data_IF_576674134741
#
_entry.id   IF_576674134741
#
_cell.length_a   1.000
_cell.length_b   1.000
_cell.length_c   1.000
_cell.angle_alpha   90.00
_cell.angle_beta   90.00
_cell.angle_gamma   90.00
#
_symmetry.space_group_name_H-M   'P 1'
#
loop_
_entity.id
_entity.type
_entity.pdbx_description
1 polymer ?
#
# COMPACT_ATOMS: atom_id res chain seq x y z
N UNK A 1 -15.52 34.06 19.13
CA UNK A 1 -16.49 32.89 19.04
C UNK A 1 -16.32 31.37 19.63
N UNK A 2 -16.88 31.05 20.90
CA UNK A 2 -17.08 29.86 20.78
C UNK A 2 -16.85 28.61 19.85
N UNK A 3 -15.98 27.87 19.70
CA UNK A 3 -16.05 26.99 18.24
C UNK A 3 -17.58 25.64 19.00
N UNK A 4 -18.08 26.16 17.73
CA UNK A 4 -19.44 24.88 18.22
C UNK A 4 -18.81 23.25 18.38
N UNK A 5 -17.45 23.11 18.53
CA UNK A 5 -17.27 21.61 18.27
C UNK A 5 -15.83 21.70 18.97
N UNK A 6 -15.73 20.35 19.93
CA UNK A 6 -14.84 20.05 20.35
C UNK A 6 -13.44 20.57 19.81
N UNK A 7 -13.44 19.83 18.96
CA UNK A 7 -11.78 20.13 17.51
C UNK A 7 -12.72 20.41 16.12
N UNK A 8 -11.57 21.05 15.54
CA UNK A 8 -11.78 21.40 14.31
C UNK A 8 -12.00 20.26 13.07
N UNK A 9 -10.89 19.07 13.67
CA UNK A 9 -10.94 17.95 13.25
C UNK A 9 -10.18 16.70 13.63
N UNK A 10 -11.11 15.82 13.46
CA UNK A 10 -10.82 14.39 14.06
C UNK A 10 -9.81 13.56 12.89
N UNK A 11 -8.69 12.90 13.37
CA UNK A 11 -8.39 12.36 12.82
C UNK A 11 -7.79 10.48 13.09
N UNK A 12 -8.70 9.76 12.29
CA UNK A 12 -8.56 8.28 12.70
C UNK A 12 -7.53 7.20 12.04
N UNK A 13 -6.44 7.07 13.03
CA UNK A 13 -5.23 6.41 12.68
C UNK A 13 -3.82 7.20 12.61
N UNK A 14 -2.80 6.77 13.50
CA UNK A 14 -1.36 7.38 13.89
C UNK A 14 -0.43 7.34 13.11
N UNK A 15 -0.84 6.13 11.90
CA UNK A 15 0.05 6.24 10.89
C UNK A 15 0.65 7.15 10.04
N UNK A 16 1.69 7.12 9.22
CA UNK A 16 2.43 7.99 8.43
C UNK A 16 1.12 8.97 7.75
N UNK A 17 0.22 8.70 7.06
CA UNK A 17 -0.61 9.47 6.71
C UNK A 17 -1.57 10.42 7.84
N UNK A 18 -2.04 9.88 8.90
CA UNK A 18 -2.83 10.16 10.08
C UNK A 18 -1.83 11.30 10.22
N UNK A 19 -0.32 10.97 10.56
CA UNK A 19 -0.03 11.87 11.65
C UNK A 19 0.62 13.33 11.07
N UNK A 20 1.39 12.58 9.28
CA UNK A 20 1.72 13.82 8.33
C UNK A 20 0.27 14.81 8.36
N UNK A 21 -0.96 14.55 8.31
CA UNK A 21 -2.66 15.41 8.12
C UNK A 21 -2.68 15.84 9.61
N UNK A 22 -2.60 15.53 11.08
CA UNK A 22 -2.62 16.22 12.02
C UNK A 22 -0.95 17.28 12.25
N UNK A 23 0.00 16.31 12.31
CA UNK A 23 0.98 17.63 12.34
C UNK A 23 0.64 19.12 11.40
N UNK A 24 0.20 18.77 10.22
CA UNK A 24 -0.01 20.16 9.00
C UNK A 24 -1.11 21.05 9.87
N UNK A 25 -2.60 20.16 10.20
CA UNK A 25 -3.27 20.54 10.72
C UNK A 25 -3.25 21.30 12.18
N UNK A 26 -2.61 20.93 13.03
CA UNK A 26 -2.29 21.84 14.68
C UNK A 26 -0.88 22.72 14.29
N UNK A 27 -0.06 22.71 13.05
CA UNK A 27 0.77 24.19 12.88
C UNK A 27 0.14 25.36 12.35
N UNK A 28 -1.02 24.74 11.60
CA UNK A 28 -1.88 26.03 10.75
C UNK A 28 -2.79 26.30 11.79
N UNK A 29 -2.78 26.11 13.22
CA UNK A 29 -4.11 26.69 14.74
C UNK A 29 -4.76 25.83 14.92
N UNK A 30 -5.34 24.49 13.98
CA UNK A 30 -6.14 24.22 14.19
C UNK A 30 -6.73 23.23 15.71
N UNK A 31 -7.44 22.77 15.97
CA UNK A 31 -7.65 22.43 16.95
C UNK A 31 -7.67 20.63 16.48
N UNK A 32 -6.93 19.96 16.61
CA UNK A 32 -7.21 18.42 16.16
C UNK A 32 -7.10 17.56 17.04
N UNK A 33 -7.77 16.21 16.86
CA UNK A 33 -8.22 15.02 17.62
C UNK A 33 -7.25 13.91 16.91
N UNK A 34 -6.30 13.11 17.28
CA UNK A 34 -6.09 11.90 16.44
C UNK A 34 -6.22 10.89 17.41
N UNK A 35 -7.16 10.19 16.83
CA UNK A 35 -7.04 8.48 17.47
C UNK A 35 -6.33 7.35 16.97
N UNK A 36 -5.40 6.82 17.98
CA UNK A 36 -4.72 5.55 17.24
C UNK A 36 -5.43 4.29 18.09
N UNK A 37 -5.52 3.02 17.87
CA UNK A 37 -6.43 2.22 18.43
C UNK A 37 -5.45 1.11 18.91
N UNK A 38 -4.45 1.36 18.33
CA UNK A 38 -2.75 0.65 19.16
C UNK A 38 -1.89 1.62 20.01
N UNK A 39 -1.22 0.73 20.98
CA UNK A 39 0.00 1.42 21.60
C UNK A 39 1.20 1.55 20.92
N UNK A 40 2.08 2.33 20.80
CA UNK A 40 3.01 2.87 19.91
C UNK A 40 4.43 2.58 21.31
N UNK A 41 5.66 1.78 20.72
CA UNK A 41 5.69 1.77 18.97
C UNK A 41 4.90 0.45 19.11
N UNK A 42 4.63 0.17 17.57
CA UNK A 42 3.92 -0.91 17.21
C UNK A 42 4.44 -2.17 15.76
N UNK A 43 4.28 -2.78 15.65
CA UNK A 43 4.38 -3.67 14.45
C UNK A 43 3.93 -3.13 13.05
N UNK A 44 4.62 -2.45 12.22
CA UNK A 44 3.86 -2.32 10.80
C UNK A 44 4.62 -3.09 9.71
N UNK A 45 4.48 -3.41 8.52
CA UNK A 45 4.71 -3.53 7.36
C UNK A 45 5.01 -2.19 6.54
N UNK A 46 6.18 -2.37 5.85
CA UNK A 46 6.57 -1.22 4.76
C UNK A 46 7.83 -0.24 5.17
N UNK A 47 9.00 -0.78 5.04
CA UNK A 47 9.91 -0.49 5.67
C UNK A 47 11.05 0.21 4.93
N UNK A 48 10.98 0.40 3.55
CA UNK A 48 11.82 0.88 2.58
C UNK A 48 11.10 2.37 2.16
N UNK A 49 11.56 3.07 2.06
CA UNK A 49 11.36 4.68 2.07
C UNK A 49 11.84 5.04 0.71
N UNK A 50 11.39 6.34 0.00
CA UNK A 50 11.84 6.36 -0.88
C UNK A 50 12.14 8.04 -0.65
N UNK A 51 13.68 8.65 -1.59
CA UNK A 51 14.18 9.87 -1.82
C UNK A 51 12.73 11.48 -1.79
N UNK A 52 12.04 10.89 -2.38
CA UNK A 52 10.92 12.24 -2.39
C UNK A 52 10.40 12.20 -0.89
N UNK A 53 10.06 11.20 -0.34
CA UNK A 53 10.05 11.17 1.41
C UNK A 53 10.49 12.36 2.08
N UNK A 54 12.03 12.73 1.76
CA UNK A 54 12.61 13.95 2.54
C UNK A 54 11.55 14.90 2.81
N UNK A 55 11.55 15.42 1.27
CA UNK A 55 10.69 16.63 1.37
C UNK A 55 9.15 16.75 1.84
N UNK A 56 8.41 15.90 2.15
CA UNK A 56 7.66 15.73 2.92
C UNK A 56 8.30 15.55 4.37
N UNK A 57 9.27 15.34 4.96
CA UNK A 57 9.93 15.36 6.08
C UNK A 57 9.92 16.52 6.38
N UNK A 58 10.39 17.43 5.55
CA UNK A 58 10.79 19.17 5.59
C UNK A 58 9.70 19.71 5.50
N UNK A 59 8.37 19.39 4.81
CA UNK A 59 7.24 20.35 4.73
C UNK A 59 6.68 19.91 6.15
N UNK A 60 6.72 18.97 6.38
CA UNK A 60 6.27 18.21 8.40
C UNK A 60 7.43 19.03 9.13
N UNK A 61 8.41 19.35 9.14
CA UNK A 61 9.02 19.91 10.42
C UNK A 61 9.80 18.77 11.09
N UNK A 62 9.73 17.48 10.31
CA UNK A 62 10.06 16.35 11.43
C UNK A 62 11.31 15.76 10.51
N UNK A 63 11.89 16.42 9.89
CA UNK A 63 13.40 15.77 8.94
C UNK A 63 14.79 15.39 9.64
N UNK A 64 14.35 16.34 10.96
CA UNK A 64 16.31 16.40 11.66
C UNK A 64 15.70 15.40 13.28
N UNK A 65 14.24 15.00 13.17
CA UNK A 65 14.15 14.02 14.09
C UNK A 65 13.99 12.33 13.45
N UNK A 66 13.90 12.49 12.29
CA UNK A 66 14.38 10.84 11.20
C UNK A 66 15.48 11.04 11.03
N UNK A 67 16.19 11.94 11.05
CA UNK A 67 17.64 11.71 10.75
C UNK A 67 18.80 11.45 11.92
N UNK A 68 18.15 11.62 12.88
CA UNK A 68 18.61 11.93 14.25
C UNK A 68 18.43 10.30 15.00
N UNK A 69 17.20 9.33 14.57
CA UNK A 69 16.12 8.43 15.14
C UNK A 69 17.23 6.90 14.58
N UNK A 70 18.60 7.38 13.57
CA UNK A 70 19.70 6.66 13.48
C UNK A 70 19.21 5.53 12.70
N UNK A 71 17.88 5.60 11.57
CA UNK A 71 18.04 4.20 10.97
C UNK A 71 19.35 4.68 9.55
N UNK A 72 18.73 3.14 9.09
CA UNK A 72 19.41 2.87 7.99
C UNK A 72 19.64 3.78 6.69
N UNK A 73 20.65 4.11 6.10
CA UNK A 73 20.50 4.78 4.96
C UNK A 73 20.78 3.68 3.55
N UNK A 74 19.42 4.43 2.96
CA UNK A 74 19.77 3.67 1.60
C UNK A 74 19.82 4.72 0.66
N UNK A 75 20.59 4.53 -0.60
CA UNK A 75 20.81 5.16 -1.70
C UNK A 75 20.42 4.35 -3.12
N UNK A 76 19.82 3.31 -3.00
CA UNK A 76 19.01 3.26 -4.23
C UNK A 76 18.68 1.24 -3.70
N UNK A 77 18.07 0.92 -5.32
CA UNK A 77 17.71 -0.42 -5.23
C UNK A 77 18.52 -1.21 -5.99
N UNK A 78 18.76 -2.33 -5.65
CA UNK A 78 19.21 -3.77 -6.58
C UNK A 78 17.93 -4.69 -6.95
N UNK A 79 17.74 -4.79 -8.22
CA UNK A 79 16.95 -5.47 -8.83
C UNK A 79 18.01 -6.92 -9.14
N UNK A 80 17.38 -8.39 -9.30
CA UNK A 80 18.27 -9.45 -9.49
C UNK A 80 16.99 -10.20 -9.90
N UNK A 81 17.59 -11.19 -11.28
CA UNK A 81 17.07 -12.13 -11.73
C UNK A 81 17.00 -13.43 -10.76
N UNK A 82 16.47 -14.42 -11.16
CA UNK A 82 15.58 -15.34 -10.37
C UNK A 82 16.93 -16.06 -9.74
N UNK A 83 18.03 -16.78 -10.53
CA UNK A 83 19.35 -16.92 -10.64
C UNK A 83 20.26 -15.88 -9.68
N UNK A 84 20.02 -14.92 -9.20
CA UNK A 84 21.25 -13.48 -9.18
C UNK A 84 22.48 -13.16 -9.82
N UNK A 85 22.01 -13.99 -10.84
CA UNK A 85 23.59 -13.42 -11.82
C UNK A 85 23.44 -12.28 -12.97
N UNK A 86 21.86 -11.43 -13.19
CA UNK A 86 21.91 -10.47 -13.61
C UNK A 86 21.66 -9.35 -12.59
N UNK A 87 22.14 -8.20 -12.53
CA UNK A 87 21.75 -6.97 -11.15
C UNK A 87 21.84 -5.61 -12.45
N UNK A 88 20.20 -5.38 -11.91
CA UNK A 88 20.08 -3.87 -12.36
C UNK A 88 19.83 -2.82 -11.28
N UNK A 89 21.22 -2.44 -10.86
CA UNK A 89 20.85 -1.45 -9.58
C UNK A 89 20.46 0.22 -10.18
N UNK A 90 19.71 1.06 -9.90
CA UNK A 90 19.01 1.87 -9.55
C UNK A 90 19.40 2.65 -8.26
N UNK A 91 20.67 3.37 -9.07
CA UNK A 91 21.16 4.68 -8.34
C UNK A 91 20.61 5.51 -8.06
N UNK A 92 19.88 5.99 -6.62
CA UNK A 92 19.41 7.17 -6.68
C UNK A 92 20.01 8.66 -6.76
N UNK A 93 21.32 8.33 -6.59
CA UNK A 93 22.44 9.43 -7.30
C UNK A 93 22.16 10.49 -8.38
N UNK A 94 21.44 9.11 -9.22
CA UNK A 94 21.47 9.91 -10.53
C UNK A 94 19.82 9.62 -11.21
N UNK A 95 18.98 9.97 -10.14
CA UNK A 95 17.83 10.00 -9.81
C UNK A 95 17.11 11.72 -10.68
N UNK A 96 16.84 11.53 -11.88
CA UNK A 96 16.50 13.08 -12.31
C UNK A 96 15.00 13.50 -11.58
N UNK A 97 15.34 14.68 -11.05
CA UNK A 97 14.31 15.87 -10.37
C UNK A 97 14.06 15.22 -9.02
N UNK A 98 14.79 14.76 -8.44
CA UNK A 98 15.40 13.94 -7.44
C UNK A 98 16.47 14.89 -6.13
N UNK A 99 15.60 16.11 -5.32
CA UNK A 99 16.10 16.88 -4.67
C UNK A 99 17.32 16.28 -3.58
N UNK A 100 17.34 15.17 -3.50
CA UNK A 100 18.25 14.27 -2.24
C UNK A 100 18.39 12.73 -2.32
N UNK A 101 19.42 12.45 -2.62
CA UNK A 101 19.22 11.34 -3.45
C UNK A 101 19.08 9.92 -2.13
N UNK A 102 19.50 10.28 -0.89
CA UNK A 102 19.57 9.15 -0.31
C UNK A 102 18.04 9.29 1.03
N UNK A 103 17.62 8.15 1.49
CA UNK A 103 16.91 8.01 1.97
C UNK A 103 16.57 6.71 3.29
N UNK A 104 16.02 6.42 4.25
CA UNK A 104 15.91 5.24 4.89
C UNK A 104 15.49 4.01 4.99
N UNK A 105 15.84 3.21 5.25
CA UNK A 105 15.07 1.66 5.86
C UNK A 105 14.67 2.00 7.30
N UNK A 106 13.42 1.80 7.43
CA UNK A 106 13.06 2.08 9.12
C UNK A 106 11.92 1.29 9.70
N UNK A 107 12.71 0.70 10.40
CA UNK A 107 11.76 -0.12 11.32
C UNK A 107 10.08 0.46 11.58
N UNK A 108 9.32 0.24 10.88
CA UNK A 108 7.93 1.21 11.10
C UNK A 108 8.05 1.65 12.68
N UNK A 109 7.64 0.61 13.87
CA UNK A 109 7.32 0.63 14.77
C UNK A 109 7.80 2.02 15.70
N UNK A 110 9.14 1.86 15.32
CA UNK A 110 9.50 3.56 15.39
C UNK A 110 9.59 4.63 14.94
N UNK A 111 9.45 4.24 13.26
CA UNK A 111 9.19 5.73 12.72
C UNK A 111 7.92 6.05 12.56
N UNK A 112 6.91 4.99 13.06
CA UNK A 112 5.18 5.80 13.14
C UNK A 112 5.30 6.43 14.55
N UNK A 113 6.06 6.03 15.41
CA UNK A 113 6.01 6.41 16.50
C UNK A 113 7.17 7.88 16.78
N UNK A 114 7.69 8.25 16.06
CA UNK A 114 8.71 9.63 15.47
C UNK A 114 7.75 10.26 14.86
N UNK A 115 6.59 10.08 14.29
CA UNK A 115 5.86 11.16 13.56
C UNK A 115 4.44 10.90 14.02
N UNK A 116 4.22 10.09 14.96
CA UNK A 116 2.76 10.37 16.22
C UNK A 116 3.61 11.55 17.34
N UNK A 117 4.34 11.31 17.84
CA UNK A 117 5.44 12.31 18.74
C UNK A 117 5.29 13.38 18.42
N UNK A 118 5.84 13.64 17.01
CA UNK A 118 5.83 14.57 16.45
C UNK A 118 4.33 15.46 15.90
N UNK A 119 3.60 15.00 15.89
CA UNK A 119 1.97 15.38 15.88
C UNK A 119 1.83 16.34 17.07
N UNK A 120 2.30 15.24 18.32
CA UNK A 120 1.99 16.05 19.78
C UNK A 120 2.61 17.25 20.05
N UNK A 121 4.01 17.15 19.63
CA UNK A 121 4.62 18.04 19.96
C UNK A 121 4.33 19.54 19.15
N UNK A 122 3.36 19.62 17.95
CA UNK A 122 2.84 20.22 17.08
C UNK A 122 1.72 21.33 17.37
N UNK A 123 1.27 20.05 18.41
CA UNK A 123 -0.39 20.67 19.32
C UNK A 123 -1.26 19.91 19.16
N UNK A 124 -0.96 18.45 18.13
CA UNK A 124 -2.35 17.73 17.74
C UNK A 124 -2.55 16.49 19.40
N UNK A 125 -3.88 17.09 19.98
CA UNK A 125 -4.25 15.67 21.01
C UNK A 125 -4.16 14.70 20.76
N UNK A 126 -3.33 13.76 20.88
CA UNK A 126 -2.78 12.14 20.58
C UNK A 126 -3.84 11.37 21.69
N UNK A 127 -4.69 10.58 21.06
CA UNK A 127 -4.98 9.39 22.07
C UNK A 127 -4.24 8.16 21.36
N UNK A 128 -3.83 7.61 21.89
CA UNK A 128 -3.54 6.01 21.91
C UNK A 128 -3.90 4.83 22.56
N UNK A 129 -4.77 3.64 22.23
CA UNK A 129 -5.78 2.72 22.71
C UNK A 129 -6.73 3.62 22.66
N UNK A 130 -7.85 4.06 22.23
CA UNK A 130 -8.56 4.83 21.34
C UNK A 130 -8.94 4.25 19.96
N UNK A 131 -10.27 3.51 20.05
CA UNK A 131 -10.74 3.24 18.29
C UNK A 131 -11.95 3.82 18.46
N UNK A 132 -11.47 4.43 17.01
CA UNK A 132 -13.45 4.96 16.78
C UNK A 132 -14.28 3.92 16.13
N UNK A 133 -15.53 4.02 16.43
CA UNK A 133 -16.57 2.99 16.36
C UNK A 133 -17.57 3.47 15.35
N UNK A 134 -17.78 5.04 15.13
CA UNK A 134 -18.57 5.14 14.36
C UNK A 134 -18.39 7.04 13.89
N UNK A 135 -18.77 7.41 12.90
CA UNK A 135 -19.13 8.58 12.71
C UNK A 135 -20.01 9.16 12.05
N UNK A 136 -21.00 9.96 12.94
CA UNK A 136 -22.43 10.44 12.01
C UNK A 136 -22.06 11.74 11.44
N UNK A 137 -22.94 11.78 10.28
CA UNK A 137 -22.06 13.62 9.78
C UNK A 137 -23.50 14.16 9.66
N UNK A 138 -23.93 15.32 10.00
CA UNK A 138 -24.43 16.20 10.70
C UNK A 138 -24.58 17.74 9.89
N UNK A 139 -25.61 18.57 9.55
CA UNK A 139 -25.34 19.64 8.36
C UNK A 139 -24.11 20.76 9.48
N UNK A 140 -24.14 20.66 10.82
CA UNK A 140 -23.57 21.31 11.53
C UNK A 140 -22.07 20.65 12.11
N UNK A 141 -22.08 19.47 11.87
CA UNK A 141 -21.05 19.11 12.36
C UNK A 141 -20.89 17.22 12.05
N UNK A 142 -19.66 16.78 12.52
CA UNK A 142 -19.57 15.70 12.44
C UNK A 142 -19.44 15.27 13.84
N UNK A 143 -20.66 14.02 14.41
CA UNK A 143 -20.31 13.26 16.05
C UNK A 143 -19.30 11.64 15.93
N UNK A 144 -18.21 12.31 16.18
CA UNK A 144 -17.39 10.89 16.15
C UNK A 144 -17.43 10.34 18.05
N UNK A 145 -17.28 8.77 17.64
CA UNK A 145 -17.61 8.06 18.78
C UNK A 145 -16.48 7.48 18.67
N UNK A 146 -15.78 6.82 19.65
CA UNK A 146 -14.28 5.79 20.38
C UNK A 146 -14.99 5.54 21.23
N UNK A 147 -13.94 4.63 21.37
CA UNK A 147 -13.94 3.57 22.62
C UNK A 147 -12.26 3.76 23.38
N UNK A 148 -12.08 4.19 24.83
CA UNK A 148 -11.01 4.00 25.14
C UNK A 148 -10.20 2.64 25.67
N UNK A 149 -9.30 2.16 26.42
CA UNK A 149 -8.82 1.12 26.91
C UNK A 149 -9.67 0.87 27.86
N UNK A 150 -10.31 1.42 28.88
CA UNK A 150 -10.88 0.91 29.79
C UNK A 150 -12.29 0.25 29.11
N UNK A 151 -12.78 0.61 27.79
CA UNK A 151 -14.22 0.11 27.26
C UNK A 151 -14.48 0.90 27.28
N UNK A 152 -14.50 2.27 27.94
CA UNK A 152 -15.54 3.32 28.00
C UNK A 152 -15.68 3.84 26.85
N UNK A 153 -17.04 4.08 26.27
CA UNK A 153 -17.34 4.84 25.14
C UNK A 153 -17.96 6.81 25.55
N UNK A 154 -16.76 7.18 24.52
CA UNK A 154 -17.18 8.57 24.38
C UNK A 154 -17.26 9.38 22.98
N UNK A 155 -18.05 10.35 22.94
CA UNK A 155 -18.58 10.47 21.79
C UNK A 155 -17.73 12.59 21.71
N UNK A 156 -17.32 12.88 20.67
CA UNK A 156 -17.26 14.20 20.50
C UNK A 156 -17.72 15.19 19.22
N UNK A 157 -17.86 16.36 18.87
CA UNK A 157 -18.45 17.37 17.95
C UNK A 157 -17.09 17.39 17.57
N UNK A 158 -17.03 17.51 15.92
CA UNK A 158 -15.87 17.71 15.23
C UNK A 158 -16.18 18.16 13.71
N UNK A 159 -15.32 19.35 13.41
CA UNK A 159 -15.90 20.34 12.02
C UNK A 159 -15.63 19.22 10.89
N UNK A 160 -14.50 18.45 10.73
CA UNK A 160 -14.13 17.02 9.46
C UNK A 160 -13.57 16.21 9.85
N UNK A 161 -13.62 15.13 9.63
CA UNK A 161 -13.00 13.78 9.55
C UNK A 161 -11.81 13.37 8.77
N UNK A 162 -10.39 13.30 8.71
CA UNK A 162 -9.60 12.43 8.29
C UNK A 162 -9.61 10.92 8.24
N UNK A 163 -9.97 10.19 7.55
CA UNK A 163 -9.84 8.76 7.85
C UNK A 163 -8.24 8.15 7.05
N UNK A 164 -7.72 7.71 7.89
CA UNK A 164 -6.19 7.58 8.30
C UNK A 164 -5.93 6.07 8.52
N UNK A 165 -6.78 5.36 9.07
CA UNK A 165 -7.19 3.88 9.58
C UNK A 165 -6.37 2.89 8.91
N UNK A 166 -5.59 3.09 7.79
CA UNK A 166 -4.81 2.44 7.14
C UNK A 166 -5.59 1.04 6.64
N UNK A 167 -5.42 -0.05 6.47
CA UNK A 167 -6.30 -1.07 5.26
C UNK A 167 -7.46 -0.81 6.09
N UNK A 168 -7.42 -0.50 7.18
CA UNK A 168 -9.37 -0.98 7.90
C UNK A 168 -10.40 -0.07 6.83
N UNK A 169 -9.55 1.29 6.42
CA UNK A 169 -10.40 1.80 6.17
C UNK A 169 -12.10 1.75 6.56
N UNK A 170 -11.93 2.88 7.51
CA UNK A 170 -12.91 3.32 8.07
C UNK A 170 -14.47 4.15 7.70
N UNK A 171 -14.14 4.80 6.96
CA UNK A 171 -15.02 5.53 6.23
C UNK A 171 -15.32 5.08 5.18
N UNK A 172 -14.23 4.45 4.05
CA UNK A 172 -14.12 4.25 2.88
C UNK A 172 -14.82 2.39 2.67
N UNK A 173 -14.59 2.04 3.91
CA UNK A 173 -15.36 0.36 2.96
C UNK A 173 -17.10 0.27 3.97
N UNK A 174 -17.19 1.64 5.03
CA UNK A 174 -18.66 2.08 5.96
C UNK A 174 -19.26 2.48 4.54
N UNK A 175 -19.05 3.45 3.84
CA UNK A 175 -19.56 4.12 3.01
C UNK A 175 -19.47 3.34 1.49
N UNK A 176 -18.79 1.95 1.55
CA UNK A 176 -19.08 1.33 0.60
C UNK A 176 -18.31 1.71 -1.14
N UNK A 177 -17.18 2.38 -0.52
CA UNK A 177 -16.40 3.09 -1.66
C UNK A 177 -15.11 1.93 -2.03
N UNK A 178 -14.86 0.84 -1.27
CA UNK A 178 -13.46 0.13 -1.69
C UNK A 178 -13.78 -1.25 -2.80
N UNK A 179 -12.78 -0.78 -3.89
CA UNK A 179 -12.78 -1.37 -5.25
C UNK A 179 -10.97 -2.29 -5.25
N UNK A 180 -11.41 -3.10 -5.07
CA UNK A 180 -10.22 -3.54 -5.69
C UNK A 180 -9.70 -3.89 -6.94
N UNK A 181 -8.22 -3.48 -6.98
CA UNK A 181 -7.24 -3.90 -8.89
C UNK A 181 -7.58 -5.27 -9.32
N UNK A 182 -8.21 -5.11 -10.23
CA UNK A 182 -8.45 -6.57 -11.27
C UNK A 182 -7.14 -7.25 -11.37
N UNK A 183 -6.18 -6.54 -11.27
CA UNK A 183 -5.14 -6.95 -11.73
C UNK A 183 -3.86 -7.15 -11.22
N UNK A 184 -3.74 -6.45 -9.79
CA UNK A 184 -2.82 -6.48 -8.79
C UNK A 184 -3.21 -7.39 -7.85
N UNK A 185 -2.89 -8.72 -7.94
CA UNK A 185 -4.18 -9.48 -7.25
C UNK A 185 -2.90 -10.40 -6.73
N UNK A 186 -1.66 -9.87 -5.14
CA UNK A 186 -0.59 -10.62 -5.24
C UNK A 186 -0.73 -11.02 -3.29
N UNK A 187 -0.16 -11.70 -2.73
CA UNK A 187 -0.20 -12.48 -1.20
C UNK A 187 1.45 -12.01 -1.14
N UNK A 188 1.51 -11.24 -0.09
CA UNK A 188 2.73 -11.18 0.86
C UNK A 188 3.26 -12.22 2.07
N UNK A 189 4.19 -12.78 2.04
CA UNK A 189 4.47 -13.01 3.30
C UNK A 189 5.93 -13.02 3.81
N UNK A 190 6.06 -12.79 5.06
CA UNK A 190 6.95 -12.00 5.29
C UNK A 190 7.96 -12.10 7.22
N UNK A 191 8.79 -12.32 7.20
CA UNK A 191 9.55 -12.43 8.68
C UNK A 191 10.65 -11.00 8.54
N UNK A 192 11.15 -11.21 9.89
CA UNK A 192 12.15 -10.70 10.07
C UNK A 192 13.31 -12.07 9.87
N UNK A 193 15.00 -11.32 9.50
CA UNK A 193 16.01 -12.16 9.51
C UNK A 193 17.18 -11.80 9.92
N UNK A 194 18.14 -12.13 10.67
CA UNK A 194 19.45 -12.42 11.22
C UNK A 194 20.35 -12.98 10.10
N UNK A 195 21.62 -12.60 10.07
CA UNK A 195 22.78 -13.31 9.18
C UNK A 195 22.75 -13.00 7.87
N UNK A 196 21.95 -12.17 7.17
CA UNK A 196 22.03 -12.16 6.04
C UNK A 196 22.85 -11.12 5.72
N UNK A 197 23.82 -11.63 4.58
CA UNK A 197 25.01 -10.33 4.53
C UNK A 197 24.58 -9.12 3.76
N UNK A 198 25.30 -8.30 4.09
CA UNK A 198 25.28 -6.80 3.49
C UNK A 198 25.88 -6.75 2.35
N UNK A 199 25.45 -5.36 1.45
CA UNK A 199 26.39 -5.15 0.32
C UNK A 199 27.23 -4.15 0.93
N UNK A 200 28.62 -4.06 0.69
CA UNK A 200 29.48 -2.93 1.15
C UNK A 200 29.36 -1.71 0.87
N UNK A 201 30.28 -0.73 1.84
CA UNK A 201 29.71 0.63 1.20
C UNK A 201 28.78 1.46 1.48
N UNK A 202 28.58 2.42 0.80
CA UNK A 202 27.27 3.03 0.35
C UNK A 202 26.09 2.16 0.24
N UNK A 203 26.10 0.86 -0.19
CA UNK A 203 25.16 0.12 -0.32
C UNK A 203 24.68 -0.56 0.71
N UNK A 204 25.05 -0.54 1.68
CA UNK A 204 24.89 -1.48 2.95
C UNK A 204 23.55 -1.63 3.24
N UNK A 205 22.55 -0.39 3.10
CA UNK A 205 21.54 -0.10 3.36
C UNK A 205 20.32 -0.41 2.12
N UNK A 206 20.93 -0.31 1.23
CA UNK A 206 19.64 -1.12 -0.04
C UNK A 206 18.80 -1.86 0.00
N UNK A 207 17.78 -1.93 -0.49
CA UNK A 207 16.82 -2.76 -0.59
C UNK A 207 17.74 -3.58 -1.69
N UNK A 208 17.41 -5.24 -1.59
CA UNK A 208 17.36 -6.25 -2.37
C UNK A 208 16.21 -6.66 -3.21
N UNK A 209 16.54 -7.11 -4.08
CA UNK A 209 14.84 -7.42 -4.39
C UNK A 209 15.57 -8.68 -5.70
N UNK A 210 14.90 -10.12 -5.50
CA UNK A 210 14.97 -11.42 -6.47
C UNK A 210 13.92 -11.23 -7.14
N UNK A 211 13.47 -11.55 -8.64
CA UNK A 211 12.53 -11.90 -9.27
C UNK A 211 12.17 -13.64 -9.39
N UNK A 212 11.07 -13.92 -9.47
CA UNK A 212 10.98 -15.41 -9.09
C UNK A 212 10.55 -15.57 -10.78
N UNK A 213 10.58 -16.98 -11.00
CA UNK A 213 9.87 -17.61 -12.40
C UNK A 213 8.25 -17.88 -12.53
N UNK A 214 7.82 -17.67 -11.32
CA UNK A 214 6.09 -17.57 -11.43
C UNK A 214 6.02 -16.22 -11.35
N UNK A 215 6.44 -15.00 -11.78
CA UNK A 215 6.24 -13.79 -11.57
C UNK A 215 6.30 -12.82 -10.33
N UNK A 216 6.34 -13.97 -9.51
CA UNK A 216 6.38 -13.40 -7.65
C UNK A 216 7.93 -12.71 -7.31
N UNK A 217 8.00 -12.13 -6.42
CA UNK A 217 9.37 -11.49 -6.27
C UNK A 217 9.72 -11.33 -4.79
N UNK A 218 10.84 -11.53 -4.24
CA UNK A 218 11.87 -11.37 -2.73
C UNK A 218 12.18 -10.32 -2.79
N UNK A 219 11.75 -9.59 -1.61
CA UNK A 219 12.82 -8.17 -0.95
C UNK A 219 13.18 -8.71 0.41
N UNK A 220 14.47 -8.11 0.19
CA UNK A 220 15.76 -8.20 1.35
C UNK A 220 15.88 -6.67 1.76
N UNK A 221 15.28 -5.96 3.11
CA UNK A 221 15.14 -4.72 3.64
C UNK A 221 15.89 -4.67 4.97
N UNK A 222 17.35 -4.36 4.58
CA UNK A 222 18.24 -3.87 5.98
C UNK A 222 17.64 -2.81 6.91
N UNK A 223 17.09 -3.21 8.18
CA UNK A 223 15.93 -2.30 8.97
C UNK A 223 16.55 -2.04 10.28
N UNK A 224 17.52 -2.56 10.38
CA UNK A 224 18.80 -2.55 11.64
C UNK A 224 20.15 -2.76 11.54
N UNK A 225 21.25 -2.69 12.49
CA UNK A 225 22.47 -3.44 12.03
C UNK A 225 22.52 -4.55 11.94
N UNK A 226 21.59 -5.11 12.61
CA UNK A 226 21.61 -6.98 11.96
C UNK A 226 20.63 -7.68 11.58
N UNK A 227 19.31 -6.70 11.52
CA UNK A 227 18.15 -7.41 11.04
C UNK A 227 17.64 -6.87 9.56
N UNK A 228 17.54 -7.89 8.78
CA UNK A 228 16.59 -7.68 7.43
C UNK A 228 15.42 -8.20 7.73
N UNK A 229 14.46 -7.29 6.96
CA UNK A 229 12.97 -7.43 7.03
C UNK A 229 13.15 -8.44 5.51
N UNK A 230 12.52 -9.34 5.73
CA UNK A 230 12.68 -10.28 4.29
C UNK A 230 10.96 -11.12 4.12
N UNK A 231 10.79 -10.78 2.83
CA UNK A 231 9.49 -11.27 2.13
C UNK A 231 9.00 -11.75 1.05
N UNK A 232 8.18 -12.82 0.24
CA UNK A 232 7.89 -12.84 -1.02
C UNK A 232 6.64 -12.54 -1.21
N UNK A 233 6.69 -11.81 -2.18
CA UNK A 233 5.25 -11.53 -2.99
C UNK A 233 4.79 -12.29 -4.15
N UNK A 234 4.06 -12.88 -4.16
CA UNK A 234 3.49 -13.95 -4.29
C UNK A 234 2.26 -13.64 -5.36
N UNK A 235 1.83 -13.93 -6.78
CA UNK A 235 0.77 -14.26 -7.58
C UNK A 235 -0.52 -14.68 -6.69
N UNK A 236 -1.52 -13.91 -6.54
CA UNK A 236 -2.51 -15.55 -5.57
C UNK A 236 -2.72 -16.59 -6.40
N UNK A 237 -2.73 -16.64 -7.29
CA UNK A 237 -3.04 -17.96 -8.24
C UNK A 237 -2.05 -18.77 -8.15
N UNK A 238 -0.51 -18.52 -8.15
CA UNK A 238 0.52 -19.35 -7.64
C UNK A 238 0.56 -19.75 -5.77
N UNK A 239 -0.12 -18.41 -5.10
CA UNK A 239 0.19 -19.00 -3.92
C UNK A 239 -1.01 -20.41 -3.18
N UNK A 240 -2.15 -19.86 -3.97
CA UNK A 240 -3.45 -21.30 -3.76
C UNK A 240 -3.16 -22.15 -4.13
N UNK A 241 -1.89 -22.21 -5.26
CA UNK A 241 -1.50 -23.99 -5.42
C UNK A 241 -0.13 -24.39 -4.75
N UNK A 242 0.58 -23.18 -4.23
CA UNK A 242 1.81 -23.60 -3.40
C UNK A 242 2.59 -23.79 -2.65
N UNK A 243 1.12 -22.68 -1.72
CA UNK A 243 1.33 -22.23 0.21
C UNK A 243 1.33 -23.47 0.63
N UNK A 244 1.79 -23.22 1.91
CA UNK A 244 2.26 -24.19 2.88
C UNK A 244 0.97 -24.26 3.91
N UNK A 245 0.84 -24.91 5.30
CA UNK A 245 0.10 -24.73 5.88
C UNK A 245 0.22 -23.79 6.97
N UNK A 246 1.62 -23.36 7.17
CA UNK A 246 1.80 -22.13 8.24
C UNK A 246 2.49 -21.18 7.29
N UNK A 247 2.37 -19.47 7.65
CA UNK A 247 3.48 -18.71 6.77
C UNK A 247 4.58 -19.12 6.97
N UNK A 248 5.24 -19.56 7.76
CA UNK A 248 6.59 -19.53 7.97
C UNK A 248 7.10 -20.65 6.95
N UNK A 249 6.02 -21.55 6.84
CA UNK A 249 6.39 -22.90 5.96
C UNK A 249 6.39 -22.29 4.47
N UNK A 250 5.66 -21.82 4.41
CA UNK A 250 5.22 -21.07 2.77
C UNK A 250 6.68 -19.97 2.42
N UNK A 251 6.43 -19.19 3.17
CA UNK A 251 7.96 -18.44 3.36
C UNK A 251 9.23 -18.77 2.92
N UNK A 252 9.33 -20.35 4.08
CA UNK A 252 10.77 -21.13 3.98
C UNK A 252 10.72 -21.81 2.14
N UNK A 253 9.35 -21.82 1.74
CA UNK A 253 9.23 -22.57 0.49
C UNK A 253 10.08 -21.32 -0.58
N UNK A 254 9.13 -20.64 -0.53
CA UNK A 254 9.29 -19.61 -1.03
C UNK A 254 10.71 -19.05 -1.95
N UNK A 255 11.63 -18.43 -0.21
CA UNK A 255 13.00 -18.30 -0.39
C UNK A 255 13.48 -19.25 -0.89
N UNK A 256 14.17 -20.69 -0.74
CA UNK A 256 14.33 -21.85 -0.49
C UNK A 256 14.22 -22.13 -2.57
N UNK A 257 12.82 -21.73 -3.15
CA UNK A 257 12.80 -21.82 -4.57
C UNK A 257 13.56 -20.35 -5.18
N UNK A 258 14.15 -19.90 -4.67
CA UNK A 258 14.79 -18.46 -5.36
C UNK A 258 16.46 -18.52 -5.56
N UNK A 259 16.90 -19.57 -6.16
CA UNK A 259 18.32 -19.96 -6.54
C UNK A 259 19.13 -19.06 -5.81
N UNK A 260 18.68 -17.84 -6.65
CA UNK A 260 19.77 -16.23 -6.27
C UNK A 260 20.04 -16.03 -4.73
N UNK A 261 19.14 -16.69 -4.17
CA UNK A 261 19.15 -16.17 -2.98
C UNK A 261 19.81 -17.53 -1.72
N UNK A 262 20.53 -18.45 -2.29
CA UNK A 262 21.02 -19.68 -1.77
C UNK A 262 22.29 -19.18 -0.84
N UNK A 263 23.29 -18.19 -1.24
CA UNK A 263 24.23 -17.94 -0.58
C UNK A 263 24.34 -16.79 0.63
N UNK A 264 22.75 -15.88 0.97
CA UNK A 264 22.51 -14.99 1.27
C UNK A 264 21.50 -15.60 2.68
N UNK A 265 20.82 -16.81 2.08
CA UNK A 265 20.08 -17.47 3.07
C UNK A 265 21.35 -18.28 3.75
N UNK A 266 22.36 -18.86 3.54
CA UNK A 266 23.24 -19.59 4.26
C UNK A 266 23.51 -19.57 5.79
N UNK A 267 23.53 -18.40 6.44
CA UNK A 267 23.80 -18.38 7.83
C UNK A 267 22.34 -17.66 8.54
N UNK A 268 21.48 -17.03 7.68
CA UNK A 268 20.13 -16.96 7.54
C UNK A 268 19.55 -17.84 8.64
N UNK A 269 18.88 -16.76 9.78
CA UNK A 269 17.78 -16.99 10.90
C UNK A 269 17.10 -16.13 11.05
N UNK A 270 15.66 -16.63 11.08
CA UNK A 270 14.20 -16.02 11.20
C UNK A 270 14.19 -15.69 12.83
N UNK A 271 13.88 -14.32 13.39
CA UNK A 271 13.99 -13.82 14.50
C UNK A 271 12.52 -12.93 14.73
N UNK A 272 11.37 -13.56 13.53
CA UNK A 272 10.02 -12.99 13.90
C UNK A 272 9.14 -14.02 13.19
N UNK A 273 7.93 -14.25 14.05
CA UNK A 273 6.96 -15.27 13.37
C UNK A 273 6.63 -14.60 11.85
N UNK A 274 6.81 -15.25 10.80
CA UNK A 274 5.83 -14.93 9.65
C UNK A 274 4.74 -14.54 9.67
N UNK A 275 4.32 -13.37 8.85
CA UNK A 275 2.71 -12.83 8.62
C UNK A 275 2.64 -13.06 6.89
N UNK A 276 1.48 -13.20 6.75
CA UNK A 276 0.42 -13.02 5.59
C UNK A 276 0.04 -11.59 5.47
N UNK A 277 -0.02 -10.50 4.06
CA UNK A 277 -0.45 -9.87 3.89
C UNK A 277 -1.33 -10.07 2.35
N UNK A 278 -2.53 -9.95 2.36
CA UNK A 278 -3.46 -10.09 0.94
C UNK A 278 -4.43 -9.01 0.60
N UNK A 279 -4.38 -8.98 -0.16
CA UNK A 279 -5.97 -8.48 -0.80
C UNK A 279 -5.48 -6.88 -0.20
N UNK A 280 -4.42 -6.41 -0.55
CA UNK A 280 -4.02 -4.97 -0.56
C UNK A 280 -4.56 -4.17 -1.60
N UNK A 281 -3.99 -4.33 -2.60
CA UNK A 281 -4.34 -4.16 -4.06
C UNK A 281 -5.75 -3.41 -3.93
N UNK A 282 -5.97 -1.58 -3.96
CA UNK A 282 -7.69 -1.40 -4.02
C UNK A 282 -7.24 0.23 -4.51
N UNK A 283 -8.01 0.84 -4.46
CA UNK A 283 -8.94 2.12 -4.79
C UNK A 283 -10.54 2.87 -4.94
N UNK A 284 -10.16 3.31 -3.85
CA UNK A 284 -11.67 3.98 -3.32
C UNK A 284 -12.70 4.41 -4.55
N UNK A 285 -13.74 4.63 -4.44
CA UNK A 285 -14.70 4.78 -5.87
C UNK A 285 -15.26 6.22 -5.02
N UNK A 286 -15.15 6.69 -4.25
CA UNK A 286 -15.11 8.22 -3.21
C UNK A 286 -13.95 7.93 -2.66
N UNK A 287 -13.50 9.21 -2.18
CA UNK A 287 -12.19 9.33 -1.14
C UNK A 287 -12.48 10.64 -0.30
N UNK A 288 -13.41 11.17 -0.38
CA UNK A 288 -14.01 12.62 -0.20
C UNK A 288 -15.38 12.50 0.51
N UNK A 289 -16.00 13.33 1.00
CA UNK A 289 -17.47 13.55 1.25
C UNK A 289 -17.18 15.07 1.73
N UNK A 290 -18.80 15.23 1.96
CA UNK A 290 -19.04 16.61 3.16
C UNK A 290 -18.41 15.96 4.54
N UNK A 291 -17.55 17.01 5.05
CA UNK A 291 -16.79 17.01 6.01
C UNK A 291 -15.73 15.89 6.32
N UNK A 292 -15.12 14.99 5.27
CA UNK A 292 -14.55 14.08 5.29
C UNK A 292 -13.36 13.62 3.96
N UNK A 293 -12.30 13.45 4.41
CA UNK A 293 -11.53 12.94 3.38
C UNK A 293 -10.39 11.32 3.95
N UNK A 294 -10.34 10.77 2.74
CA UNK A 294 -9.05 9.60 3.40
C UNK A 294 -8.37 9.81 2.48
N UNK A 295 -7.12 9.21 3.55
CA UNK A 295 -5.31 9.70 3.15
C UNK A 295 -5.13 8.13 3.13
N UNK A 296 -3.68 7.80 3.14
CA UNK A 296 -2.88 6.87 2.61
C UNK A 296 -4.08 5.80 2.41
N UNK A 297 -3.55 4.24 2.95
CA UNK A 297 -3.87 2.86 2.40
C UNK A 297 -5.89 2.92 2.93
N UNK A 298 -6.35 4.36 3.88
CA UNK A 298 -7.75 3.93 3.85
C UNK A 298 -8.20 4.38 2.70
N UNK A 299 -7.64 5.92 1.82
CA UNK A 299 -7.89 5.61 0.62
C UNK A 299 -7.86 4.72 -0.63
N UNK A 300 -6.54 4.20 -0.75
CA UNK A 300 -5.94 3.41 -1.71
C UNK A 300 -4.25 2.85 -1.53
N UNK A 301 -4.43 1.43 -1.86
CA UNK A 301 -3.07 0.97 -1.96
C UNK A 301 -3.13 0.34 -3.14
N UNK A 302 -1.70 0.63 -3.43
CA UNK A 302 -1.36 -0.64 -4.68
C UNK A 302 -0.68 -1.91 -4.66
N UNK A 303 0.77 -1.75 -4.54
CA UNK A 303 1.73 -3.45 -4.58
C UNK A 303 2.91 -2.74 -3.63
N UNK A 304 3.85 -3.50 -3.41
CA UNK A 304 4.72 -2.74 -2.18
C UNK A 304 5.96 -2.69 -3.37
N UNK A 305 6.23 -3.04 -4.36
CA UNK A 305 7.18 -3.55 -5.39
C UNK A 305 8.32 -2.08 -5.57
N UNK A 306 7.31 -0.80 -5.72
CA UNK A 306 8.37 0.57 -5.58
C UNK A 306 8.51 1.47 -4.17
N UNK A 307 7.83 0.48 -2.81
CA UNK A 307 8.31 1.10 -1.85
C UNK A 307 6.94 2.36 -1.42
N UNK A 308 6.25 2.77 -2.78
CA UNK A 308 5.37 4.41 -2.63
C UNK A 308 4.53 4.41 -1.53
N UNK A 309 4.05 3.66 -0.45
CA UNK A 309 2.92 3.60 0.20
C UNK A 309 3.08 4.96 1.28
N UNK A 310 4.29 4.61 1.99
CA UNK A 310 4.42 5.72 3.10
C UNK A 310 4.86 7.33 2.67
N UNK A 311 5.24 7.23 1.46
CA UNK A 311 5.35 8.22 0.79
C UNK A 311 3.96 8.93 0.70
N UNK A 312 3.16 8.41 -0.16
CA UNK A 312 1.71 9.15 -0.78
C UNK A 312 0.91 8.95 0.37
N UNK A 313 0.86 8.32 1.84
CA UNK A 313 0.25 8.46 2.87
C UNK A 313 0.74 10.19 2.86
N UNK A 314 1.91 9.95 3.09
CA UNK A 314 2.54 11.47 4.12
C UNK A 314 1.85 12.76 2.81
N UNK A 315 2.02 12.24 1.91
CA UNK A 315 1.50 13.91 1.01
C UNK A 315 0.21 13.25 0.84
N UNK A 316 -0.82 12.77 1.04
CA UNK A 316 -2.08 12.93 0.83
C UNK A 316 -2.27 13.11 2.19
N UNK A 317 -1.71 13.21 3.84
CA UNK A 317 -2.11 13.82 4.53
C UNK A 317 -2.06 15.30 4.46
N UNK A 318 -0.61 15.79 3.95
CA UNK A 318 -0.35 17.36 3.72
C UNK A 318 -1.50 17.71 3.21
N UNK A 319 -1.87 17.18 2.11
CA UNK A 319 -2.77 17.70 0.90
C UNK A 319 -4.35 17.93 1.44
N UNK A 320 -4.35 16.90 2.42
CA UNK A 320 -6.03 17.07 2.92
C UNK A 320 -6.16 18.18 4.07
N UNK A 321 -4.67 18.14 4.60
CA UNK A 321 -4.61 19.24 5.71
C UNK A 321 -4.70 20.87 5.48
N UNK A 322 -4.33 21.18 4.07
CA UNK A 322 -4.49 22.04 3.38
C UNK A 322 -6.22 22.28 3.17
N UNK A 323 -6.78 21.62 2.65
CA UNK A 323 -7.69 21.21 1.53
C UNK A 323 -8.92 21.71 2.59
N UNK A 324 -8.96 21.08 4.24
CA UNK A 324 -9.45 21.05 5.10
C UNK A 324 -9.55 22.56 5.79
N UNK A 325 -8.10 22.99 5.99
CA UNK A 325 -7.87 23.97 6.49
C UNK A 325 -8.45 25.02 5.91
N UNK A 326 -8.40 25.28 4.22
CA UNK A 326 -8.82 26.16 3.54
C UNK A 326 -10.45 26.40 3.59
N UNK A 327 -11.29 24.97 3.57
CA UNK A 327 -12.46 24.60 3.85
C UNK A 327 -12.91 25.41 4.98
N UNK A 328 -11.71 25.35 6.53
CA UNK A 328 -12.53 26.17 7.34
C UNK A 328 -12.57 27.59 7.55
N UNK A 329 -11.47 28.00 6.80
CA UNK A 329 -11.38 29.55 6.81
C UNK A 329 -12.72 29.93 5.85
N UNK A 330 -13.31 28.81 4.79
CA UNK A 330 -14.13 29.95 3.83
C UNK A 330 -15.55 29.40 4.50
N UNK A 331 -15.92 28.46 5.64
CA UNK A 331 -16.33 27.81 5.96
C UNK A 331 -17.66 26.84 5.32
N UNK A 332 -16.94 26.24 4.33
CA UNK A 332 -18.01 25.64 2.89
C UNK A 332 -17.23 24.41 3.59
N UNK A 333 -17.92 22.96 3.76
CA UNK A 333 -17.55 22.03 4.08
C UNK A 333 -18.05 21.20 3.40
N UNK A 334 -18.70 21.24 1.62
CA UNK A 334 -18.85 20.59 0.75
C UNK A 334 -17.81 19.66 0.12
N UNK A 335 -18.04 18.30 0.07
CA UNK A 335 -17.28 17.30 -0.75
C UNK A 335 -16.00 17.83 -1.90
N UNK A 336 -16.67 19.60 -2.69
CA UNK A 336 -16.00 19.56 -4.27
C UNK A 336 -14.99 20.24 -3.74
N UNK A 337 -14.82 20.89 -2.33
CA UNK A 337 -13.54 21.39 -1.74
C UNK A 337 -12.21 20.04 -1.69
N UNK A 338 -12.86 19.03 -1.89
CA UNK A 338 -11.40 17.80 -1.44
C UNK A 338 -11.10 17.17 -2.73
N UNK A 339 -11.76 17.74 -4.25
CA UNK A 339 -12.23 17.24 -5.27
C UNK A 339 -10.53 17.50 -6.15
N UNK A 340 -9.89 18.56 -5.30
CA UNK A 340 -8.18 18.20 -5.87
C UNK A 340 -7.47 16.86 -5.58
N UNK A 341 -7.66 17.20 -4.38
CA UNK A 341 -6.91 16.22 -3.56
C UNK A 341 -7.68 14.47 -3.74
N UNK A 342 -8.83 14.43 -4.17
CA UNK A 342 -9.19 13.15 -4.79
C UNK A 342 -8.00 12.96 -5.90
N UNK A 343 -7.99 14.05 -6.78
CA UNK A 343 -7.42 13.72 -7.97
C UNK A 343 -6.11 13.52 -8.24
N UNK A 344 -5.20 14.19 -7.26
CA UNK A 344 -3.97 13.54 -7.10
C UNK A 344 -3.55 12.28 -6.21
N UNK A 345 -4.93 11.77 -5.77
CA UNK A 345 -4.58 10.95 -5.18
C UNK A 345 -4.56 9.55 -6.20
N UNK A 346 -6.15 9.99 -7.15
CA UNK A 346 -6.06 8.80 -8.23
C UNK A 346 -5.07 8.77 -9.15
N UNK A 347 -4.56 10.29 -9.86
CA UNK A 347 -3.24 10.47 -10.32
C UNK A 347 -2.07 9.63 -10.45
N UNK A 348 -1.91 9.43 -8.97
CA UNK A 348 -0.50 9.30 -8.14
C UNK A 348 -0.76 7.37 -8.21
N UNK A 349 -2.03 6.93 -7.90
CA UNK A 349 -2.57 5.36 -8.15
C UNK A 349 -1.88 4.88 -9.54
N UNK A 350 -2.59 5.43 -10.59
CA UNK A 350 -2.61 4.93 -11.48
C UNK A 350 -1.25 5.16 -12.23
N UNK A 351 -0.93 6.61 -12.13
CA UNK A 351 1.03 6.53 -12.41
C UNK A 351 1.77 5.09 -11.84
N UNK A 352 1.87 5.01 -10.56
CA UNK A 352 2.51 3.56 -10.10
C UNK A 352 2.12 2.68 -10.55
N UNK A 353 0.94 2.44 -10.70
CA UNK A 353 0.44 1.42 -11.39
C UNK A 353 0.77 0.83 -12.35
N UNK A 354 0.70 1.96 -13.58
CA UNK A 354 1.42 1.30 -15.16
C UNK A 354 2.66 0.83 -14.74
N UNK A 355 3.48 1.18 -13.81
CA UNK A 355 4.72 0.56 -13.34
C UNK A 355 4.61 -0.66 -12.61
N UNK A 356 3.77 -1.02 -11.81
CA UNK A 356 3.89 -2.07 -11.16
C UNK A 356 3.35 -3.22 -12.00
N UNK A 357 2.42 -3.43 -12.69
CA UNK A 357 1.54 -3.73 -13.64
C UNK A 357 2.70 -4.40 -14.43
N UNK A 358 3.90 -3.31 -14.97
CA UNK A 358 5.06 -3.49 -15.80
C UNK A 358 5.55 -4.35 -15.20
N UNK A 359 6.20 -4.70 -14.19
CA UNK A 359 6.85 -5.07 -13.68
C UNK A 359 6.92 -6.75 -13.69
N UNK A 360 5.32 -7.09 -13.27
CA UNK A 360 4.76 -8.23 -13.84
C UNK A 360 4.20 -8.68 -15.01
N UNK A 361 4.65 -7.73 -15.56
CA UNK A 361 4.55 -8.50 -17.51
C UNK A 361 6.39 -8.93 -18.12
N UNK A 362 6.12 -10.27 -18.47
CA UNK A 362 7.43 -11.02 -18.60
C UNK A 362 8.55 -9.70 -19.80
N UNK A 363 7.59 -9.66 -20.52
CA UNK A 363 8.21 -8.65 -21.86
C UNK A 363 9.02 -7.60 -21.12
N UNK A 364 8.30 -6.75 -20.19
CA UNK A 364 8.82 -5.63 -19.52
C UNK A 364 10.05 -5.85 -18.79
N UNK A 365 10.21 -7.11 -17.82
CA UNK A 365 10.80 -7.66 -17.25
C UNK A 365 12.43 -7.98 -18.03
N UNK A 366 12.37 -8.68 -18.82
CA UNK A 366 13.38 -8.98 -19.51
C UNK A 366 13.73 -7.69 -20.20
N UNK A 367 13.04 -6.71 -20.61
CA UNK A 367 13.75 -5.68 -20.79
C UNK A 367 14.28 -5.03 -19.96
N UNK A 368 13.63 -5.07 -18.64
CA UNK A 368 14.77 -4.59 -17.59
C UNK A 368 15.88 -5.03 -17.22
N UNK A 369 16.31 -6.16 -18.06
CA UNK A 369 17.34 -6.72 -17.06
C UNK A 369 18.37 -6.41 -18.68
N UNK A 370 17.92 -6.23 -20.01
CA UNK A 370 18.58 -6.39 -21.04
C UNK A 370 20.02 -5.13 -20.44
N UNK A 371 21.07 -5.15 -20.77
CA UNK A 371 22.09 -3.84 -20.66
C UNK A 371 22.53 -3.19 -21.28
N UNK A 372 21.42 -3.12 -22.62
CA UNK A 372 21.50 -1.88 -23.12
C UNK A 372 20.15 -1.32 -23.43
N UNK A 373 19.59 -1.03 -21.93
CA UNK A 373 18.48 0.61 -22.09
C UNK A 373 19.26 1.91 -22.13
N UNK A 374 20.24 1.92 -23.26
CA UNK A 374 20.56 3.09 -23.14
C UNK A 374 19.85 4.66 -23.87
N UNK A 375 18.71 4.44 -23.28
CA UNK A 375 18.15 5.40 -24.52
C UNK A 375 17.43 6.49 -23.17
N UNK A 376 18.12 6.89 -22.17
CA UNK A 376 17.53 6.97 -20.86
C UNK A 376 16.11 7.23 -20.18
N UNK A 377 15.76 6.16 -20.61
CA UNK A 377 14.42 5.00 -20.38
C UNK A 377 14.78 4.85 -19.01
N UNK A 378 15.88 4.04 -18.27
CA UNK A 378 16.49 3.78 -17.14
C UNK A 378 16.42 5.08 -16.18
N UNK A 379 17.01 6.16 -16.07
CA UNK A 379 17.24 7.41 -15.45
C UNK A 379 15.61 8.39 -15.63
N UNK A 380 14.76 7.63 -16.47
CA UNK A 380 13.54 8.40 -15.88
C UNK A 380 12.97 7.52 -15.30
N UNK A 381 12.90 5.83 -15.45
CA UNK A 381 12.24 5.28 -14.36
C UNK A 381 12.85 5.47 -13.21
N UNK A 382 14.03 5.57 -12.86
CA UNK A 382 15.05 5.99 -11.74
C UNK A 382 14.00 7.02 -11.07
N UNK A 383 13.55 8.50 -11.65
CA UNK A 383 12.84 9.00 -11.08
C UNK A 383 11.78 8.37 -10.50
N UNK A 384 10.64 7.93 -10.91
CA UNK A 384 9.54 7.44 -10.77
C UNK A 384 9.99 6.61 -9.14
N UNK A 385 11.27 5.55 -9.16
CA UNK A 385 11.31 4.76 -8.24
C UNK A 385 11.83 5.65 -7.14
N UNK A 386 12.37 6.76 -7.50
CA UNK A 386 12.73 7.85 -6.17
C UNK A 386 11.60 8.20 -5.62
N UNK A 387 10.28 7.79 -6.55
CA UNK A 387 9.20 8.34 -5.40
C UNK A 387 8.22 10.04 -6.59
N UNK A 388 9.02 10.30 -7.60
CA UNK A 388 8.88 10.96 -8.89
C UNK A 388 7.20 10.98 -9.26
N UNK A 389 5.93 11.57 -9.16
CA UNK A 389 4.84 11.18 -9.77
C UNK A 389 4.65 12.18 -10.39
N UNK A 390 5.17 13.67 -10.68
CA UNK A 390 5.06 14.25 -11.47
C UNK A 390 6.57 14.73 -12.11
N UNK A 391 6.95 13.89 -13.03
CA UNK A 391 8.07 14.11 -13.76
C UNK A 391 8.09 15.22 -15.02
N UNK A 392 9.01 15.87 -15.23
CA UNK A 392 8.59 17.12 -16.07
C UNK A 392 8.78 16.53 -17.53
N UNK A 393 8.22 17.43 -18.40
CA UNK A 393 7.99 16.94 -19.58
C UNK A 393 9.10 16.25 -20.64
N UNK A 394 10.23 16.54 -20.37
CA UNK A 394 11.57 16.09 -21.17
C UNK A 394 11.80 14.48 -20.61
N UNK A 395 11.51 14.56 -18.59
CA UNK A 395 11.69 13.13 -18.52
C UNK A 395 10.61 12.18 -18.49
N UNK A 396 9.45 12.73 -18.76
CA UNK A 396 8.27 11.87 -19.71
C UNK A 396 8.42 11.60 -20.75
N UNK A 397 8.58 11.96 -21.75
CA UNK A 397 8.90 11.52 -23.12
C UNK A 397 10.24 10.59 -23.09
N UNK A 398 11.13 10.75 -22.25
CA UNK A 398 11.93 9.27 -21.89
C UNK A 398 11.19 8.06 -21.48
N UNK A 399 9.94 8.56 -20.75
CA UNK A 399 9.47 7.46 -20.11
C UNK A 399 8.58 6.68 -21.06
N UNK A 400 8.27 7.78 -22.27
CA UNK A 400 7.15 6.86 -22.84
C UNK A 400 7.87 5.46 -23.64
N UNK A 401 7.83 4.42 -23.20
CA UNK A 401 8.08 3.17 -23.96
C UNK A 401 7.27 2.97 -24.89
N UNK A 402 7.88 2.49 -26.65
CA UNK A 402 7.30 2.09 -27.45
C UNK A 402 6.05 2.07 -27.18
N UNK A 403 4.63 2.53 -27.51
CA UNK A 403 3.81 1.95 -27.54
C UNK A 403 3.75 0.22 -28.18
N UNK A 404 3.33 -0.66 -28.20
CA UNK A 404 2.71 -1.95 -29.09
C UNK A 404 2.85 -1.76 -30.61
N UNK A 405 2.53 -0.23 -31.31
CA UNK A 405 2.38 -0.05 -32.02
C UNK A 405 3.23 -0.92 -33.09
N UNK A 406 4.15 -1.49 -33.10
CA UNK A 406 4.85 -2.05 -33.68
C UNK A 406 4.80 -3.55 -33.90
N UNK A 407 3.79 -4.46 -33.21
CA UNK A 407 4.05 -5.96 -33.06
C UNK A 407 2.52 -6.10 -32.57
N UNK A 408 2.35 -6.70 -33.78
CA UNK A 408 0.76 -7.11 -33.87
C UNK A 408 -0.32 -6.60 -34.45
N UNK A 409 -0.05 -5.85 -35.33
CA UNK A 409 -1.75 -5.41 -36.33
C UNK A 409 -2.41 -6.72 -37.10
N UNK A 410 -2.02 -7.62 -36.82
CA UNK A 410 -2.48 -8.70 -37.50
C UNK A 410 -3.07 -10.29 -36.02
N UNK A 411 -3.30 -9.77 -34.98
CA UNK A 411 -4.23 -10.72 -33.87
C UNK A 411 -5.07 -10.09 -33.32
N UNK A 412 -6.12 -9.00 -34.16
CA UNK A 412 -7.31 -8.24 -33.13
C UNK A 412 -7.87 -8.41 -34.65
N UNK A 413 -8.61 -9.47 -35.23
CA UNK A 413 -9.58 -9.28 -36.68
C UNK A 413 -10.13 -10.72 -36.43
N UNK A 414 -11.45 -10.31 -35.91
CA UNK A 414 -12.60 -11.45 -35.97
C UNK A 414 -12.90 -11.83 -37.29
N UNK A 415 -13.06 -12.68 -37.72
CA UNK A 415 -13.30 -13.68 -38.72
C UNK A 415 -13.21 -15.25 -38.89
N UNK A 416 -14.30 -15.47 -39.73
CA UNK A 416 -14.23 -17.05 -39.21
C UNK A 416 -13.60 -18.53 -39.46
N UNK A 417 -13.37 -18.84 -38.74
CA UNK A 417 -12.32 -20.23 -38.61
C UNK A 417 -12.40 -20.98 -40.12
N UNK A 418 -11.26 -21.45 -40.75
CA UNK A 418 -11.49 -21.93 -41.52
C UNK A 418 -11.69 -23.76 -40.78
N UNK A 419 -12.35 -24.73 -41.73
CA UNK A 419 -12.66 -25.66 -41.40
C UNK A 419 -11.52 -26.57 -42.13
N UNK A 420 -10.49 -27.58 -40.87
CA UNK A 420 -9.87 -28.15 -41.47
C UNK A 420 -10.34 -29.98 -41.02
N UNK A 421 -10.46 -30.65 -42.52
CA UNK A 421 -10.86 -31.95 -42.17
C UNK A 421 -9.53 -32.95 -41.50
N UNK A 422 -10.02 -33.62 -40.82
CA UNK A 422 -9.42 -35.09 -40.11
C UNK A 422 -10.03 -35.96 -40.72
N UNK A 423 -9.39 -37.04 -41.35
CA UNK A 423 -9.50 -38.43 -42.13
C UNK A 423 -9.96 -39.38 -40.46
N UNK A 424 -11.45 -39.58 -40.73
CA UNK A 424 -11.70 -40.89 -40.02
C UNK A 424 -11.06 -41.71 -38.85
N UNK A 425 -11.43 -41.88 -37.78
CA UNK A 425 -12.17 -43.31 -37.48
C UNK A 425 -13.25 -43.47 -36.23
N UNK A 426 -14.28 -43.86 -36.99
CA UNK A 426 -15.65 -44.96 -36.65
C UNK A 426 -15.66 -44.89 -34.96
N UNK A 427 -17.42 -44.23 -34.46
CA UNK A 427 -17.96 -45.52 -33.64
C UNK A 427 -19.41 -44.62 -32.50
N UNK A 428 -20.25 -44.74 -33.27
CA UNK A 428 -21.77 -44.79 -33.05
C UNK A 428 -22.15 -43.44 -31.96
N UNK A 429 -23.40 -43.13 -32.05
CA UNK A 429 -24.16 -42.62 -31.49
C UNK A 429 -25.04 -43.55 -31.01
N UNK A 430 -26.02 -42.48 -29.86
CA UNK A 430 -27.22 -42.35 -30.10
C UNK A 430 -27.88 -41.21 -29.20
N UNK A 431 -28.54 -40.51 -30.11
CA UNK A 431 -29.77 -40.10 -30.49
C UNK A 431 -30.55 -38.93 -29.37
N UNK A 432 -30.53 -37.78 -29.80
CA UNK A 432 -31.97 -36.67 -29.37
C UNK A 432 -32.95 -37.51 -29.18
N UNK A 433 -34.06 -37.04 -28.13
CA UNK A 433 -35.26 -36.11 -27.90
C UNK A 433 -35.46 -35.13 -27.20
N UNK A 434 -35.53 -33.75 -28.11
CA UNK A 434 -36.34 -32.90 -27.60
C UNK A 434 -37.77 -32.93 -27.80
N UNK A 435 -38.70 -32.31 -27.36
CA UNK A 435 -39.00 -31.13 -26.24
C UNK A 435 -40.31 -31.15 -25.42
N UNK A 436 -40.22 -30.37 -24.33
CA UNK A 436 -41.76 -29.43 -24.11
C UNK A 436 -41.97 -29.32 -22.77
N UNK A 437 -42.36 -28.21 -22.51
CA UNK A 437 -43.18 -26.87 -21.91
C UNK A 437 -43.74 -27.67 -20.64
N UNK A 438 -43.88 -26.89 -19.49
CA UNK A 438 -44.94 -26.13 -18.43
C UNK A 438 -44.52 -25.23 -17.45
N UNK A 439 -45.48 -24.97 -17.22
CA UNK A 439 -45.10 -23.14 -16.05
C UNK A 439 -45.22 -23.70 -14.59
N UNK A 440 -44.78 -22.51 -14.10
CA UNK A 440 -44.98 -21.71 -12.94
C UNK A 440 -46.37 -22.36 -11.61
N UNK A 441 -46.04 -22.18 -10.69
CA UNK A 441 -46.15 -21.41 -10.13
C UNK A 441 -45.32 -21.01 -8.45
N UNK A 442 -44.99 -20.21 -7.96
CA UNK A 442 -45.08 -19.12 -6.54
C UNK A 442 -45.60 -20.49 -5.81
N UNK A 443 -44.15 -20.29 -4.59
CA UNK A 443 -44.51 -20.11 -3.02
C UNK A 443 -42.98 -20.06 -2.83
N UNK A 444 -42.10 -18.64 -1.53
CA UNK A 444 -43.49 -18.35 -0.76
C UNK A 444 -42.19 -18.67 0.86
N UNK A 445 -42.00 -18.08 1.80
CA UNK A 445 -41.03 -17.99 2.64
C UNK A 445 -39.55 -17.95 2.59
N UNK A 446 -38.46 -17.08 3.42
CA UNK A 446 -38.90 -16.75 4.32
C UNK A 446 -38.25 -17.34 5.22
N UNK A 447 -36.80 -17.10 5.74
CA UNK A 447 -36.26 -17.21 7.32
C UNK A 447 -34.77 -16.95 7.21
N UNK A 448 -34.61 -15.70 8.16
CA UNK A 448 -33.56 -15.45 8.87
C UNK A 448 -32.02 -15.92 8.92
N UNK A 449 -31.11 -15.14 8.43
CA UNK A 449 -29.83 -15.65 8.94
C UNK A 449 -29.50 -15.52 10.41
N UNK A 450 -29.28 -17.12 11.32
CA UNK A 450 -28.86 -16.71 12.36
C UNK A 450 -27.65 -16.59 13.30
N UNK A 451 -26.84 -16.03 13.96
CA UNK A 451 -25.85 -15.82 14.15
C UNK A 451 -25.46 -16.94 15.15
N UNK A 452 -23.72 -17.09 15.12
CA UNK A 452 -23.39 -18.32 15.60
C UNK A 452 -22.57 -17.47 16.74
N UNK A 453 -23.08 -17.74 18.30
CA UNK A 453 -22.32 -17.75 19.84
C UNK A 453 -20.97 -18.54 19.75
N UNK A 454 -20.20 -17.99 20.30
CA UNK A 454 -19.08 -18.85 21.15
C UNK A 454 -19.06 -19.03 22.51
N UNK A 455 -18.82 -19.87 22.88
CA UNK A 455 -19.23 -20.32 24.72
C UNK A 455 -18.28 -19.97 25.34
N UNK A 456 -18.69 -19.23 26.90
CA UNK A 456 -17.47 -18.89 27.88
C UNK A 456 -17.52 -20.00 28.78
N UNK A 457 -16.44 -20.30 29.55
CA UNK A 457 -16.30 -21.40 30.34
C UNK A 457 -15.21 -21.02 31.80
N UNK A 458 -15.88 -20.39 32.61
CA UNK A 458 -15.40 -20.00 33.38
C UNK A 458 -15.02 -20.73 35.12
N UNK A 459 -13.55 -20.88 35.57
CA UNK A 459 -13.28 -20.84 36.94
C UNK A 459 -13.03 -22.54 37.84
N UNK A 460 -12.32 -22.87 38.23
CA UNK A 460 -11.95 -22.83 39.57
C UNK A 460 -10.02 -23.28 39.83
N UNK A 461 -10.04 -22.42 40.43
CA UNK A 461 -9.13 -22.37 41.57
C UNK A 461 -8.74 -23.30 42.73
N UNK A 462 -7.94 -24.01 43.11
CA UNK A 462 -7.35 -23.32 44.55
C UNK A 462 -5.64 -23.30 43.56
#
# INVERSE_FOLDING_TARGET
>A
MASAWDFDVAVIGGGPGGSSAATALARRGRTVLLLERDRFPRFHIGESQLPWSNEVFRALDVHDAIAEAGFVKKWGASFRTVDGATEQYADFQFAAETPSPQTFQVPRATFDEVLLRHSERSGAKVLEEHRALDAAFEPDGVVLRFVGPDGTEQAVRVGFVVDASGRTGFLTKKLGHHEFDPVLRNIAVHAQYEGIPRLEGRRAGDIRMFTRADMGWIWLIPISQSVTSVGAVIPQSVHRRESKAVPEDSLTHYLTGTAGLAPLLAHARRVSPARFDADYSYLGSSLAGDRWIAVGDAAAFLDPIFSTGVLLAMQAGLEAAEAIDDSLREGEPARHRFAACERLVRQRYHHFRRFAVGFYDPYFRDLWFRPASRLGIFGAILSVLAGNWRPSWMTRQRIRLPSSAGASRSAWGGGPMPSSRIPGAAISAPSRSDPMSTAVPRSGSGTTWSSCSWPRGSSACP
#
